data_IF_480053002459
#
_entry.id   IF_480053002459
#
_cell.length_a   1.000
_cell.length_b   1.000
_cell.length_c   1.000
_cell.angle_alpha   90.00
_cell.angle_beta   90.00
_cell.angle_gamma   90.00
#
_symmetry.space_group_name_H-M   'P 1'
#
loop_
_entity.id
_entity.type
_entity.pdbx_description
1 polymer ?
#
# COMPACT_ATOMS: atom_id res chain seq x y z
N UNK A 1 25.63 -32.88 36.24
CA UNK A 1 25.85 -31.91 34.90
C UNK A 1 24.68 -32.92 34.20
N UNK A 2 23.68 -32.86 33.94
CA UNK A 2 22.47 -33.14 32.87
C UNK A 2 23.53 -33.13 31.62
N UNK A 3 23.36 -34.35 31.20
CA UNK A 3 23.84 -34.83 29.76
C UNK A 3 22.75 -34.60 28.82
N UNK A 4 23.45 -33.34 28.53
CA UNK A 4 22.27 -32.60 26.82
C UNK A 4 22.51 -34.13 26.07
N UNK A 5 20.91 -33.94 25.36
CA UNK A 5 20.83 -34.44 24.31
C UNK A 5 21.55 -35.03 23.23
N UNK A 6 21.67 -35.95 22.64
CA UNK A 6 22.31 -36.51 21.14
C UNK A 6 21.92 -34.83 20.35
N UNK A 7 20.40 -34.84 20.13
CA UNK A 7 19.67 -33.79 19.09
C UNK A 7 20.52 -32.64 19.86
N UNK A 8 20.40 -32.02 21.09
CA UNK A 8 20.70 -30.55 21.03
C UNK A 8 21.98 -30.54 21.01
N UNK A 9 23.20 -31.36 21.27
CA UNK A 9 24.19 -31.16 20.60
C UNK A 9 24.89 -30.68 19.00
N UNK A 10 24.00 -31.55 18.48
CA UNK A 10 23.52 -31.40 16.78
C UNK A 10 23.47 -29.95 16.79
N UNK A 11 22.35 -29.81 17.16
CA UNK A 11 21.49 -28.43 16.90
C UNK A 11 22.73 -27.22 17.33
N UNK A 12 23.27 -27.58 18.52
CA UNK A 12 23.97 -26.29 18.89
C UNK A 12 25.73 -26.27 17.62
N UNK A 13 26.04 -27.44 17.14
CA UNK A 13 27.30 -27.20 16.50
C UNK A 13 26.46 -26.60 14.83
N UNK A 14 25.44 -27.02 14.79
CA UNK A 14 24.99 -26.63 13.67
C UNK A 14 24.70 -25.15 13.71
N UNK A 15 24.48 -24.41 14.77
CA UNK A 15 24.17 -23.24 15.23
C UNK A 15 25.14 -22.39 14.75
N UNK A 16 26.45 -22.55 15.52
CA UNK A 16 27.38 -22.25 15.76
C UNK A 16 28.12 -22.27 14.23
N UNK A 17 28.04 -23.44 13.60
CA UNK A 17 28.88 -23.32 11.77
C UNK A 17 27.67 -22.64 11.07
N UNK A 18 26.46 -22.31 11.60
CA UNK A 18 25.61 -21.36 10.64
C UNK A 18 26.30 -19.99 10.99
N UNK A 19 26.19 -19.53 12.25
CA UNK A 19 26.82 -18.13 12.97
C UNK A 19 27.65 -17.90 12.18
N UNK A 20 28.77 -18.77 12.45
CA UNK A 20 30.45 -18.46 11.58
C UNK A 20 30.20 -17.92 10.32
N UNK A 21 29.48 -18.67 9.25
CA UNK A 21 29.65 -18.70 7.90
C UNK A 21 28.97 -16.82 7.26
N UNK A 22 28.45 -16.63 8.54
CA UNK A 22 27.77 -15.25 8.38
C UNK A 22 28.63 -13.93 8.70
N UNK A 23 29.29 -14.18 9.54
CA UNK A 23 31.02 -13.36 9.57
C UNK A 23 31.85 -13.02 8.70
N UNK A 24 31.87 -13.69 7.97
CA UNK A 24 32.76 -13.91 6.98
C UNK A 24 32.42 -13.49 5.46
N UNK A 25 31.36 -12.44 5.17
CA UNK A 25 31.25 -11.91 4.08
C UNK A 25 30.75 -10.27 3.86
N UNK A 26 31.66 -9.70 4.19
CA UNK A 26 31.86 -8.25 4.10
C UNK A 26 33.17 -7.65 3.62
N UNK A 27 33.81 -7.58 3.03
CA UNK A 27 34.68 -6.82 1.94
C UNK A 27 34.10 -5.86 1.16
N UNK A 28 34.45 -4.71 0.96
CA UNK A 28 34.11 -3.87 -0.01
C UNK A 28 34.62 -4.20 -1.27
N UNK A 29 33.79 -3.65 -2.41
CA UNK A 29 34.35 -3.40 -3.53
C UNK A 29 33.92 -1.76 -4.20
N UNK A 30 34.52 -0.88 -4.00
CA UNK A 30 34.40 0.54 -4.32
C UNK A 30 34.92 0.33 -5.88
N UNK A 31 33.65 0.89 -6.97
CA UNK A 31 34.33 0.97 -7.88
C UNK A 31 33.31 2.00 -8.61
N UNK A 32 33.89 2.95 -9.07
CA UNK A 32 33.91 4.37 -9.71
C UNK A 32 34.04 4.27 -10.93
N UNK A 33 33.01 5.26 -11.54
CA UNK A 33 33.24 5.74 -12.86
C UNK A 33 32.20 6.83 -13.51
N UNK A 34 32.49 8.16 -13.49
CA UNK A 34 31.71 9.13 -14.51
C UNK A 34 32.35 9.03 -15.61
N UNK A 35 30.76 9.24 -16.46
CA UNK A 35 30.35 9.39 -17.37
C UNK A 35 29.00 9.98 -17.87
N UNK A 36 28.89 11.49 -18.06
CA UNK A 36 27.23 12.22 -18.52
C UNK A 36 27.52 12.04 -20.11
N UNK A 37 25.80 11.70 -20.19
CA UNK A 37 25.58 12.03 -21.90
C UNK A 37 23.80 11.81 -21.59
N UNK A 38 24.02 13.44 -22.25
CA UNK A 38 22.30 13.56 -22.80
C UNK A 38 22.26 13.88 -23.38
N UNK A 39 20.82 12.74 -23.49
CA UNK A 39 19.86 13.24 -25.10
C UNK A 39 18.07 13.17 -24.60
N UNK A 40 17.71 14.37 -24.95
CA UNK A 40 16.57 14.91 -24.41
C UNK A 40 15.74 14.02 -25.20
N UNK A 41 14.56 13.69 -24.79
CA UNK A 41 13.38 13.04 -26.05
C UNK A 41 12.23 12.82 -24.68
N UNK A 42 11.01 14.24 -25.09
CA UNK A 42 9.80 14.38 -25.49
C UNK A 42 8.72 13.02 -24.82
N UNK A 43 8.37 13.47 -23.70
CA UNK A 43 6.69 13.97 -23.18
C UNK A 43 5.60 12.94 -23.82
N UNK A 44 4.76 12.11 -23.73
CA UNK A 44 3.37 12.28 -23.92
C UNK A 44 3.57 10.01 -23.32
N UNK A 45 4.13 9.74 -22.61
CA UNK A 45 3.99 8.68 -22.12
C UNK A 45 3.75 7.94 -20.85
N UNK A 46 3.80 9.62 -19.81
CA UNK A 46 4.15 9.20 -18.64
C UNK A 46 2.38 8.78 -17.81
N UNK A 47 0.99 9.08 -18.80
CA UNK A 47 -0.33 8.92 -17.73
C UNK A 47 -0.39 7.87 -17.57
N UNK A 48 -0.12 6.44 -18.75
CA UNK A 48 -0.25 5.25 -18.26
C UNK A 48 0.53 4.40 -17.72
N UNK A 49 1.35 5.08 -17.44
CA UNK A 49 2.34 4.41 -16.53
C UNK A 49 2.43 4.75 -15.04
N UNK A 50 1.82 5.57 -14.58
CA UNK A 50 1.64 5.91 -13.31
C UNK A 50 0.53 4.54 -12.47
N UNK A 51 -0.48 4.23 -13.38
CA UNK A 51 -1.60 3.42 -12.79
C UNK A 51 -0.97 1.91 -12.38
N UNK A 52 0.42 1.66 -13.28
CA UNK A 52 1.11 0.32 -12.97
C UNK A 52 2.10 0.12 -11.90
N UNK A 53 2.48 1.26 -11.47
CA UNK A 53 4.19 1.61 -10.54
C UNK A 53 2.95 1.58 -8.95
N UNK A 54 1.85 1.92 -9.04
CA UNK A 54 1.11 2.23 -8.10
C UNK A 54 0.39 0.69 -7.62
N UNK A 55 0.14 0.17 -7.97
CA UNK A 55 -0.17 -1.46 -7.42
C UNK A 55 1.04 -2.51 -7.06
N UNK A 56 2.02 -2.55 -8.05
CA UNK A 56 3.01 -3.37 -7.56
C UNK A 56 4.20 -2.79 -7.08
N UNK A 57 4.41 -3.30 -5.93
CA UNK A 57 5.75 -2.07 -5.64
C UNK A 57 7.34 -3.17 -5.44
N UNK A 58 8.55 -2.50 -5.93
CA UNK A 58 9.93 -3.00 -6.56
C UNK A 58 9.81 -4.83 -5.57
N UNK A 59 9.23 -3.83 -4.14
CA UNK A 59 9.47 -5.39 -3.37
C UNK A 59 8.51 -6.62 -3.87
N UNK A 60 7.38 -6.46 -4.24
CA UNK A 60 6.28 -7.41 -4.75
C UNK A 60 7.20 -8.38 -5.60
N UNK A 61 7.52 -7.62 -6.46
CA UNK A 61 8.32 -8.33 -7.70
C UNK A 61 9.55 -8.84 -7.67
N UNK A 62 10.36 -8.56 -6.70
CA UNK A 62 11.33 -8.82 -6.24
C UNK A 62 11.53 -10.43 -5.54
N UNK A 63 9.91 -10.33 -4.10
CA UNK A 63 9.15 -11.76 -3.96
C UNK A 63 9.51 -12.67 -4.71
N UNK A 64 8.43 -11.96 -5.79
CA UNK A 64 7.69 -13.00 -6.32
C UNK A 64 8.82 -13.81 -7.76
N UNK A 65 10.01 -13.00 -7.79
CA UNK A 65 11.23 -13.57 -8.42
C UNK A 65 11.61 -15.03 -7.73
N UNK A 66 12.00 -14.34 -6.37
CA UNK A 66 12.52 -15.11 -5.67
C UNK A 66 11.82 -16.02 -5.14
N UNK A 67 10.26 -16.16 -4.99
CA UNK A 67 9.48 -17.54 -5.09
C UNK A 67 9.69 -18.31 -6.21
N UNK A 68 9.71 -17.50 -7.66
CA UNK A 68 9.81 -18.39 -8.93
C UNK A 68 11.34 -19.19 -9.06
N UNK A 69 12.48 -18.56 -8.41
CA UNK A 69 13.44 -19.50 -8.45
C UNK A 69 13.78 -20.94 -8.15
N UNK A 70 12.41 -21.25 -7.01
CA UNK A 70 12.16 -22.84 -6.50
C UNK A 70 11.82 -23.70 -7.29
N UNK A 71 11.18 -22.89 -8.55
CA UNK A 71 10.48 -23.76 -9.88
C UNK A 71 11.01 -23.51 -11.09
N UNK A 72 12.11 -22.63 -11.61
CA UNK A 72 12.70 -22.05 -12.65
C UNK A 72 14.09 -21.72 -12.24
N UNK A 73 15.13 -21.84 -13.23
CA UNK A 73 16.43 -21.57 -13.03
C UNK A 73 16.45 -20.09 -13.08
N UNK A 74 17.40 -19.16 -12.05
CA UNK A 74 17.42 -18.12 -12.03
C UNK A 74 17.52 -17.26 -13.27
N UNK A 75 18.54 -18.04 -14.42
CA UNK A 75 18.78 -17.42 -15.77
C UNK A 75 17.43 -17.42 -16.68
N UNK A 76 16.63 -18.28 -16.81
CA UNK A 76 15.18 -18.05 -17.50
C UNK A 76 14.60 -16.89 -17.48
N UNK A 77 14.75 -16.91 -16.00
CA UNK A 77 13.70 -15.56 -14.54
C UNK A 77 14.33 -14.27 -15.23
N UNK A 78 15.83 -14.21 -15.57
CA UNK A 78 16.40 -13.48 -15.69
C UNK A 78 16.38 -12.79 -16.81
N UNK A 79 16.32 -13.58 -18.11
CA UNK A 79 16.26 -13.33 -19.62
C UNK A 79 14.85 -12.90 -19.12
N UNK A 80 13.54 -13.48 -19.56
CA UNK A 80 12.47 -13.03 -19.81
C UNK A 80 12.06 -11.70 -19.14
N UNK A 81 12.65 -11.75 -17.72
CA UNK A 81 12.22 -9.85 -17.05
C UNK A 81 13.02 -9.05 -17.57
N UNK A 82 13.96 -9.17 -18.11
CA UNK A 82 15.18 -8.27 -19.05
C UNK A 82 14.22 -7.95 -20.59
N UNK A 83 14.22 -9.18 -20.85
CA UNK A 83 13.60 -8.97 -22.45
C UNK A 83 12.13 -7.87 -22.62
N UNK A 84 11.36 -8.37 -21.25
CA UNK A 84 10.15 -7.66 -21.00
C UNK A 84 10.60 -6.35 -20.82
N UNK A 85 11.20 -5.11 -19.89
CA UNK A 85 11.62 -4.63 -19.80
C UNK A 85 12.66 -3.82 -20.67
N UNK A 86 13.24 -4.75 -21.97
CA UNK A 86 13.56 -3.67 -22.85
C UNK A 86 12.47 -3.97 -24.24
N UNK A 87 11.21 -4.62 -23.97
CA UNK A 87 10.58 -4.37 -24.69
C UNK A 87 9.49 -3.13 -24.77
N UNK A 88 9.57 -2.71 -23.37
CA UNK A 88 9.06 -1.56 -22.79
C UNK A 88 9.97 -0.24 -22.30
N UNK A 89 10.87 -0.68 -23.68
CA UNK A 89 12.04 0.39 -23.69
C UNK A 89 12.58 1.17 -22.35
N UNK A 90 12.81 0.35 -21.23
CA UNK A 90 13.16 1.07 -20.31
C UNK A 90 14.73 0.90 -20.66
N UNK A 91 15.40 1.85 -20.26
CA UNK A 91 16.66 2.18 -20.23
C UNK A 91 18.04 1.16 -19.61
N UNK A 92 19.02 0.86 -20.12
CA UNK A 92 19.84 -0.28 -19.76
C UNK A 92 20.20 -0.15 -18.18
N UNK A 93 20.68 1.00 -17.82
CA UNK A 93 20.91 1.41 -16.17
C UNK A 93 20.08 0.90 -15.44
N UNK A 94 18.51 1.58 -16.21
CA UNK A 94 17.12 1.26 -15.10
C UNK A 94 17.02 -0.19 -15.30
N UNK A 95 17.17 -1.05 -16.33
CA UNK A 95 17.59 -2.23 -16.11
C UNK A 95 18.04 -3.17 -15.29
N UNK A 96 19.54 -2.55 -15.33
CA UNK A 96 20.35 -3.16 -14.10
C UNK A 96 20.17 -3.05 -12.86
N UNK A 97 19.69 -1.48 -12.51
CA UNK A 97 19.51 -1.62 -10.99
C UNK A 97 17.67 -2.33 -10.59
N UNK A 98 16.92 -2.37 -11.71
CA UNK A 98 15.93 -2.90 -11.43
C UNK A 98 15.96 -4.93 -10.97
N UNK A 99 17.30 -5.30 -12.24
CA UNK A 99 17.15 -6.54 -12.18
C UNK A 99 18.27 -7.10 -11.09
N UNK A 100 19.31 -5.94 -10.19
CA UNK A 100 19.85 -6.15 -9.12
C UNK A 100 19.13 -6.29 -7.83
N UNK A 101 17.89 -5.57 -8.17
CA UNK A 101 16.90 -5.34 -6.90
C UNK A 101 15.88 -6.70 -6.56
N UNK A 102 15.98 -7.87 -7.60
CA UNK A 102 15.39 -8.98 -7.59
C UNK A 102 16.38 -9.91 -7.27
N UNK A 103 18.19 -9.35 -7.28
CA UNK A 103 19.03 -10.42 -6.91
C UNK A 103 18.56 -11.44 -8.16
N UNK A 104 18.36 -11.48 -9.46
CA UNK A 104 18.76 -11.43 -10.97
C UNK A 104 19.89 -11.36 -11.18
N UNK A 105 20.23 -11.71 -12.43
CA UNK A 105 21.71 -11.85 -12.90
C UNK A 105 21.41 -10.09 -13.75
N UNK A 106 22.94 -9.78 -14.12
CA UNK A 106 22.99 -8.64 -14.45
C UNK A 106 22.70 -8.18 -15.67
N UNK A 107 22.29 -7.01 -15.97
CA UNK A 107 21.90 -6.53 -17.85
C UNK A 107 22.40 -7.18 -18.75
N UNK A 108 23.91 -7.23 -18.97
CA UNK A 108 25.09 -7.75 -19.75
C UNK A 108 24.95 -9.57 -19.60
N UNK A 109 24.93 -9.54 -18.20
CA UNK A 109 24.75 -11.07 -18.72
C UNK A 109 23.28 -11.51 -19.14
N UNK A 110 22.39 -10.97 -18.92
CA UNK A 110 20.63 -11.21 -19.00
C UNK A 110 21.09 -10.70 -20.46
N UNK A 111 21.11 -9.77 -20.77
CA UNK A 111 21.72 -9.24 -22.72
C UNK A 111 22.28 -11.09 -23.27
N UNK A 112 23.52 -10.66 -23.18
CA UNK A 112 24.21 -11.87 -23.75
C UNK A 112 22.92 -13.80 -23.86
N UNK A 113 22.62 -13.98 -22.58
CA UNK A 113 21.78 -14.94 -22.65
C UNK A 113 20.29 -14.68 -23.61
N UNK A 114 20.46 -13.64 -23.63
CA UNK A 114 18.72 -13.17 -24.50
C UNK A 114 19.39 -13.69 -25.72
N UNK A 115 20.44 -13.03 -26.05
CA UNK A 115 20.96 -13.24 -27.48
C UNK A 115 21.32 -14.64 -27.98
N UNK A 116 21.86 -15.60 -27.27
CA UNK A 116 21.11 -17.29 -27.25
C UNK A 116 20.23 -17.80 -27.39
N UNK A 117 18.97 -16.86 -26.31
CA UNK A 117 17.72 -17.59 -26.15
C UNK A 117 17.38 -17.27 -27.80
N UNK A 118 17.26 -15.70 -28.56
CA UNK A 118 17.02 -15.45 -30.12
C UNK A 118 17.45 -16.06 -30.86
N UNK A 119 18.71 -16.49 -30.77
CA UNK A 119 19.22 -17.26 -32.19
C UNK A 119 19.29 -19.12 -32.16
N UNK A 120 18.09 -19.39 -31.15
CA UNK A 120 17.58 -20.24 -31.04
C UNK A 120 18.54 -21.39 -30.54
N UNK A 121 19.71 -21.17 -29.77
CA UNK A 121 20.53 -22.13 -29.13
C UNK A 121 19.82 -22.56 -27.74
N UNK A 122 18.85 -23.23 -28.06
CA UNK A 122 18.19 -23.92 -26.61
C UNK A 122 19.42 -25.04 -25.96
N UNK A 123 20.50 -25.65 -26.68
CA UNK A 123 21.56 -26.17 -26.33
C UNK A 123 22.08 -25.18 -24.86
N UNK A 124 23.14 -24.81 -25.51
CA UNK A 124 23.86 -23.98 -24.82
C UNK A 124 22.99 -22.76 -23.59
N UNK A 125 21.58 -22.24 -24.27
CA UNK A 125 20.57 -21.85 -23.47
C UNK A 125 20.35 -22.48 -22.09
N UNK A 126 20.56 -23.89 -22.78
CA UNK A 126 19.66 -24.94 -21.56
C UNK A 126 21.36 -25.36 -20.43
N UNK A 127 22.30 -25.65 -21.11
CA UNK A 127 23.47 -25.53 -20.71
C UNK A 127 23.33 -24.69 -18.94
N UNK A 128 23.41 -26.17 -18.34
CA UNK A 128 23.53 -25.24 -16.62
C UNK A 128 25.54 -25.35 -16.57
N UNK A 129 25.99 -23.88 -16.26
CA UNK A 129 26.76 -23.33 -14.74
C UNK A 129 26.21 -24.06 -13.85
N UNK A 130 26.82 -25.06 -13.72
CA UNK A 130 26.87 -26.25 -12.84
C UNK A 130 27.30 -25.17 -11.31
N UNK A 131 25.95 -24.53 -10.58
CA UNK A 131 26.30 -23.50 -9.22
C UNK A 131 25.04 -23.07 -8.74
N UNK A 132 23.76 -23.67 -9.01
CA UNK A 132 22.82 -23.65 -7.85
C UNK A 132 22.92 -24.40 -6.87
N UNK A 133 23.82 -23.89 -6.00
CA UNK A 133 24.03 -24.14 -4.57
C UNK A 133 22.49 -24.30 -3.94
N UNK A 134 21.45 -24.95 -4.03
CA UNK A 134 20.64 -25.53 -3.50
C UNK A 134 20.75 -24.98 -1.93
N UNK A 135 20.69 -23.82 -1.64
CA UNK A 135 20.70 -23.31 -0.30
C UNK A 135 19.59 -23.93 0.72
N UNK A 136 20.23 -24.82 1.43
CA UNK A 136 19.76 -26.04 2.15
C UNK A 136 18.99 -24.79 3.24
N UNK A 137 17.75 -24.78 3.27
CA UNK A 137 16.72 -23.58 3.77
C UNK A 137 17.13 -23.17 5.07
N UNK A 138 17.14 -22.25 5.16
CA UNK A 138 17.43 -22.14 7.10
C UNK A 138 16.46 -22.93 7.55
N UNK A 139 15.24 -23.77 7.66
CA UNK A 139 14.04 -24.51 8.04
C UNK A 139 14.65 -26.17 7.70
N UNK A 140 15.51 -26.21 6.98
CA UNK A 140 16.23 -27.44 6.81
C UNK A 140 16.72 -27.81 7.88
N UNK A 141 17.71 -26.89 8.59
CA UNK A 141 18.81 -27.30 9.89
C UNK A 141 17.51 -26.94 11.32
N UNK A 142 16.40 -26.23 11.04
CA UNK A 142 15.37 -26.22 12.03
C UNK A 142 14.11 -25.82 12.14
N UNK A 143 13.45 -27.42 11.41
CA UNK A 143 12.16 -27.54 10.81
C UNK A 143 10.95 -27.30 11.92
N UNK A 144 11.22 -27.36 13.61
CA UNK A 144 10.25 -27.30 14.49
C UNK A 144 10.14 -25.76 14.75
N UNK A 145 11.28 -25.20 14.34
CA UNK A 145 10.80 -23.29 14.61
C UNK A 145 10.47 -22.94 13.25
N UNK A 146 10.29 -23.51 11.92
CA UNK A 146 9.17 -23.09 11.08
C UNK A 146 7.71 -23.10 11.26
N UNK A 147 7.32 -24.50 11.81
CA UNK A 147 6.09 -25.08 12.38
C UNK A 147 5.48 -23.71 13.71
N UNK A 148 6.40 -23.45 14.28
CA UNK A 148 6.15 -22.69 15.80
C UNK A 148 6.03 -20.99 14.97
N UNK A 149 6.74 -20.81 13.73
CA UNK A 149 6.27 -19.22 13.37
C UNK A 149 5.41 -19.22 12.31
N UNK A 150 4.69 -20.51 11.57
CA UNK A 150 3.81 -20.46 10.81
C UNK A 150 2.80 -20.57 11.75
N UNK A 151 2.84 -21.23 12.91
CA UNK A 151 1.76 -21.16 14.14
C UNK A 151 1.61 -19.41 14.37
N UNK A 152 2.04 -18.85 15.07
CA UNK A 152 2.53 -17.67 15.22
C UNK A 152 1.95 -16.75 14.66
N UNK A 153 2.37 -17.03 13.21
CA UNK A 153 1.69 -16.06 12.15
C UNK A 153 0.37 -16.12 11.77
N UNK A 154 0.02 -17.41 11.44
CA UNK A 154 -1.82 -17.93 11.90
C UNK A 154 -2.41 -17.05 12.62
N UNK A 155 -2.22 -17.36 13.95
CA UNK A 155 -2.65 -16.81 15.33
C UNK A 155 -2.64 -15.35 15.07
N UNK A 156 -1.48 -14.53 14.99
CA UNK A 156 -1.53 -12.93 14.93
C UNK A 156 -2.23 -12.64 13.31
N UNK A 157 -1.85 -13.36 12.28
CA UNK A 157 -2.86 -12.90 11.32
C UNK A 157 -4.30 -12.39 11.25
N UNK A 158 -4.82 -13.72 12.02
CA UNK A 158 -6.33 -13.80 12.72
C UNK A 158 -6.61 -12.96 13.62
N UNK A 159 -5.90 -12.84 14.57
CA UNK A 159 -6.78 -11.63 15.03
C UNK A 159 -7.31 -10.43 14.48
N UNK A 160 -8.37 -10.08 15.27
CA UNK A 160 -9.29 -8.69 15.09
C UNK A 160 -8.46 -7.25 15.18
N UNK A 161 -7.30 -7.75 16.16
CA UNK A 161 -6.23 -6.32 15.81
C UNK A 161 -5.72 -5.85 14.40
N UNK A 162 -5.43 -7.37 14.00
CA UNK A 162 -4.53 -7.12 12.40
C UNK A 162 -3.11 -6.45 12.97
N UNK A 163 -2.88 -5.65 13.72
CA UNK A 163 -1.43 -5.41 13.83
C UNK A 163 0.17 -5.94 13.64
N UNK A 164 -0.34 -7.41 12.99
CA UNK A 164 0.70 -8.38 12.60
C UNK A 164 1.66 -7.60 11.34
N UNK A 165 3.15 -7.30 11.61
CA UNK A 165 3.92 -6.93 10.89
C UNK A 165 5.18 -8.20 10.54
N UNK A 166 6.03 -7.81 9.26
CA UNK A 166 7.44 -9.03 9.38
C UNK A 166 8.30 -8.71 10.48
N UNK A 167 8.94 -7.30 11.06
CA UNK A 167 9.31 -7.21 12.33
C UNK A 167 9.01 -8.11 13.17
N UNK A 168 7.33 -8.36 13.53
CA UNK A 168 6.71 -9.65 14.46
C UNK A 168 7.22 -10.80 14.52
N UNK A 169 7.19 -10.72 12.98
CA UNK A 169 7.85 -12.57 12.61
C UNK A 169 9.50 -12.65 13.08
N UNK A 170 10.58 -11.60 12.36
CA UNK A 170 11.47 -11.39 12.81
C UNK A 170 12.11 -11.46 14.04
N UNK A 171 11.30 -11.26 15.30
CA UNK A 171 11.46 -11.20 16.83
C UNK A 171 11.27 -12.47 16.90
N UNK A 172 10.17 -13.04 16.28
CA UNK A 172 9.58 -14.53 17.00
C UNK A 172 10.60 -14.99 16.94
N UNK A 173 11.34 -15.53 15.40
CA UNK A 173 11.77 -16.18 14.75
C UNK A 173 13.82 -16.06 15.76
N UNK A 174 13.66 -15.12 15.74
CA UNK A 174 15.06 -14.51 16.43
C UNK A 174 15.17 -15.09 18.20
N UNK A 175 14.54 -15.00 18.65
CA UNK A 175 14.22 -15.22 20.52
C UNK A 175 13.70 -16.95 20.49
N UNK A 176 12.82 -17.18 19.52
CA UNK A 176 12.72 -18.80 19.45
C UNK A 176 14.28 -19.64 19.36
N UNK A 177 14.84 -19.01 18.11
CA UNK A 177 15.81 -20.02 17.64
C UNK A 177 17.30 -20.05 18.96
N UNK A 178 17.11 -18.85 19.53
CA UNK A 178 18.33 -18.41 20.68
C UNK A 178 17.70 -19.50 21.59
N UNK A 179 16.07 -19.57 22.24
CA UNK A 179 15.77 -20.43 23.17
C UNK A 179 15.77 -22.00 22.99
N UNK A 180 15.77 -22.69 21.72
CA UNK A 180 15.95 -23.58 21.04
C UNK A 180 17.16 -24.38 20.89
N UNK A 181 18.39 -23.29 20.86
CA UNK A 181 19.73 -23.38 20.30
C UNK A 181 20.33 -23.73 21.92
N UNK A 182 19.80 -23.08 22.59
CA UNK A 182 20.52 -22.27 24.02
C UNK A 182 21.90 -21.30 23.76
N UNK A 183 21.81 -20.82 22.82
CA UNK A 183 23.11 -19.65 22.60
C UNK A 183 22.69 -18.92 22.93
N UNK A 184 23.15 -17.78 24.31
CA UNK A 184 23.22 -16.36 24.03
C UNK A 184 23.40 -15.43 23.27
N UNK A 185 22.60 -15.04 23.19
CA UNK A 185 22.55 -13.33 22.19
C UNK A 185 23.01 -12.61 22.35
N UNK A 186 23.96 -12.27 21.50
CA UNK A 186 24.53 -10.61 21.59
C UNK A 186 23.46 -9.29 21.55
N UNK A 187 23.34 -8.07 21.97
CA UNK A 187 22.64 -7.77 22.10
C UNK A 187 22.59 -6.88 20.98
N UNK A 188 24.02 -7.02 20.08
CA UNK A 188 24.05 -5.67 19.34
C UNK A 188 24.19 -6.55 17.86
N UNK A 189 23.73 -7.86 18.11
CA UNK A 189 23.73 -9.07 16.83
C UNK A 189 22.83 -9.05 16.09
N UNK A 190 22.56 -8.62 14.93
CA UNK A 190 21.36 -8.34 13.86
C UNK A 190 20.30 -9.64 14.33
N UNK A 191 19.37 -10.00 13.55
CA UNK A 191 18.38 -10.59 13.76
C UNK A 191 18.79 -11.76 12.53
N UNK A 192 18.64 -13.24 13.17
CA UNK A 192 18.71 -14.29 12.67
C UNK A 192 18.42 -14.83 11.82
N UNK A 193 16.79 -14.45 11.27
CA UNK A 193 16.25 -14.10 9.82
C UNK A 193 16.12 -12.53 9.43
N UNK A 194 16.30 -12.11 8.07
CA UNK A 194 16.06 -11.10 8.02
C UNK A 194 14.61 -10.49 7.93
N UNK A 195 14.43 -9.55 7.07
CA UNK A 195 13.18 -8.48 7.39
C UNK A 195 12.71 -9.57 5.41
N UNK A 196 13.39 -9.38 4.99
CA UNK A 196 13.03 -9.97 3.37
C UNK A 196 13.29 -11.70 3.46
N UNK A 197 13.76 -11.73 4.09
CA UNK A 197 13.81 -13.66 4.26
C UNK A 197 12.17 -14.22 4.83
N UNK A 198 12.03 -13.09 6.28
CA UNK A 198 10.66 -13.57 6.77
C UNK A 198 9.27 -12.83 5.82
N UNK A 199 9.59 -12.25 4.85
CA UNK A 199 8.52 -11.51 3.86
C UNK A 199 8.29 -12.69 3.11
N UNK A 200 9.29 -13.83 2.68
CA UNK A 200 9.53 -14.64 1.70
C UNK A 200 8.93 -16.31 2.48
N UNK A 201 9.38 -16.16 3.95
CA UNK A 201 8.43 -16.76 4.07
C UNK A 201 6.81 -17.02 3.96
N UNK A 202 6.92 -15.52 4.64
CA UNK A 202 5.09 -15.52 4.82
C UNK A 202 4.12 -15.93 3.33
N UNK A 203 5.25 -15.28 2.22
CA UNK A 203 4.34 -15.83 0.85
C UNK A 203 4.69 -17.16 0.76
N UNK A 204 5.63 -17.87 1.16
CA UNK A 204 5.66 -19.52 0.59
C UNK A 204 4.91 -20.25 1.79
N UNK A 205 4.64 -19.87 2.53
CA UNK A 205 3.54 -20.58 3.47
C UNK A 205 1.50 -19.82 3.54
N UNK A 206 1.84 -19.24 2.29
CA UNK A 206 0.78 -18.59 1.51
C UNK A 206 0.05 -17.35 2.38
N UNK A 207 0.68 -16.27 2.66
CA UNK A 207 0.05 -15.24 3.32
C UNK A 207 0.36 -14.18 2.12
N UNK A 208 -0.69 -13.34 1.92
CA UNK A 208 -1.06 -12.44 0.97
C UNK A 208 -0.70 -10.85 1.75
N UNK A 209 -0.12 -9.84 1.60
CA UNK A 209 0.23 -8.30 1.59
C UNK A 209 -0.83 -7.83 0.53
N UNK A 210 -1.88 -7.56 1.04
CA UNK A 210 -3.15 -6.34 0.44
C UNK A 210 -4.20 -5.36 1.27
N UNK A 211 -4.62 -5.03 0.42
CA UNK A 211 -5.48 -3.94 1.12
C UNK A 211 -6.50 -4.48 1.79
N UNK A 212 -6.96 -3.96 2.86
CA UNK A 212 -8.15 -4.08 3.46
C UNK A 212 -9.58 -3.76 2.65
N UNK A 213 -10.25 -4.47 1.80
CA UNK A 213 -11.29 -4.43 0.98
C UNK A 213 -12.48 -4.61 0.93
N UNK A 214 -12.57 -5.46 2.59
CA UNK A 214 -13.64 -6.14 2.83
C UNK A 214 -14.27 -4.85 3.85
N UNK A 215 -15.06 -4.16 3.02
CA UNK A 215 -16.12 -3.46 3.83
C UNK A 215 -17.48 -4.00 3.85
N UNK A 216 -17.54 -4.12 5.32
CA UNK A 216 -18.77 -5.06 5.11
C UNK A 216 -20.61 -4.27 4.92
N UNK A 217 -20.52 -2.93 4.18
CA UNK A 217 -21.48 -2.23 4.38
C UNK A 217 -21.83 -2.23 2.67
N UNK A 218 -21.73 -2.92 2.03
CA UNK A 218 -22.10 -3.13 0.25
C UNK A 218 -23.54 -3.74 0.59
N UNK A 219 -24.06 -4.47 1.57
CA UNK A 219 -25.63 -4.87 1.02
C UNK A 219 -26.46 -4.01 1.16
N UNK A 220 -26.24 -2.82 1.88
CA UNK A 220 -27.50 -1.24 2.28
C UNK A 220 -27.55 -0.78 1.26
N UNK A 221 -26.70 -0.34 0.02
CA UNK A 221 -26.65 0.26 -1.12
C UNK A 221 -27.63 -0.31 -2.05
N UNK A 222 -27.11 -1.43 -2.18
CA UNK A 222 -27.95 -1.81 -3.78
C UNK A 222 -29.17 -2.69 -3.60
N UNK A 223 -29.97 -2.39 -2.11
CA UNK A 223 -30.87 -2.80 -2.39
C UNK A 223 -31.99 -1.93 -2.93
N UNK A 224 -33.18 -2.62 -3.89
CA UNK A 224 -34.27 -2.17 -4.86
C UNK A 224 -34.68 -0.69 -4.15
N UNK A 225 -35.52 -0.58 -2.84
CA UNK A 225 -35.81 0.32 -2.16
C UNK A 225 -34.88 1.97 -2.19
N UNK A 226 -33.49 1.41 -1.48
CA UNK A 226 -32.61 2.21 -1.66
C UNK A 226 -32.31 2.81 -2.90
N UNK A 227 -32.10 1.84 -4.10
CA UNK A 227 -31.56 2.76 -5.69
C UNK A 227 -33.13 3.64 -5.89
N UNK A 228 -34.48 2.67 -6.03
CA UNK A 228 -35.72 3.68 -6.10
C UNK A 228 -35.67 5.00 -5.44
N UNK A 229 -35.09 4.84 -4.75
CA UNK A 229 -35.43 6.39 -3.84
C UNK A 229 -34.11 7.12 -4.20
N UNK A 230 -32.85 6.67 -4.16
CA UNK A 230 -31.82 7.57 -4.88
C UNK A 230 -32.15 7.74 -6.35
N UNK A 231 -32.79 7.23 -7.59
CA UNK A 231 -33.31 7.52 -8.53
C UNK A 231 -34.05 8.24 -8.54
N UNK A 232 -35.12 8.49 -8.13
CA UNK A 232 -35.89 9.54 -7.32
C UNK A 232 -35.46 11.00 -6.78
N UNK A 233 -34.23 10.92 -5.79
CA UNK A 233 -33.78 12.15 -5.63
C UNK A 233 -32.56 13.02 -6.57
N UNK A 234 -32.05 11.76 -7.51
CA UNK A 234 -31.63 12.34 -8.36
C UNK A 234 -32.41 13.01 -9.29
N UNK A 235 -33.46 12.84 -9.50
CA UNK A 235 -34.61 13.13 -10.94
C UNK A 235 -35.12 14.69 -10.13
N UNK A 236 -35.51 14.62 -8.83
CA UNK A 236 -35.34 15.99 -7.85
C UNK A 236 -34.31 17.13 -8.55
N UNK A 237 -33.77 16.80 -8.19
CA UNK A 237 -32.43 17.34 -8.94
C UNK A 237 -32.00 18.43 -10.06
N UNK A 238 -32.09 16.87 -11.19
CA UNK A 238 -32.26 17.58 -12.54
C UNK A 238 -33.46 18.13 -12.93
N UNK A 239 -34.14 17.88 -12.47
CA UNK A 239 -35.57 18.79 -12.97
C UNK A 239 -35.29 20.11 -12.39
N UNK A 240 -34.64 20.54 -11.91
CA UNK A 240 -34.53 21.61 -10.74
C UNK A 240 -33.12 22.12 -11.28
N UNK A 241 -32.32 21.75 -12.30
CA UNK A 241 -31.01 22.34 -12.64
C UNK A 241 -30.88 24.04 -12.79
N UNK A 242 -31.70 24.22 -13.21
CA UNK A 242 -31.77 26.02 -13.93
C UNK A 242 -32.13 26.86 -12.63
N UNK A 243 -32.32 26.18 -11.76
CA UNK A 243 -32.30 26.86 -10.48
C UNK A 243 -31.32 27.11 -9.45
N UNK A 244 -30.61 25.80 -10.16
CA UNK A 244 -29.30 26.28 -8.84
C UNK A 244 -28.14 27.53 -9.47
N UNK A 245 -27.00 27.65 -8.70
CA UNK A 245 -25.88 28.00 -9.08
C UNK A 245 -24.77 26.48 -9.24
N UNK A 246 -24.26 26.28 -10.49
CA UNK A 246 -23.64 25.76 -11.16
C UNK A 246 -22.10 26.43 -11.68
N UNK A 247 -21.10 24.82 -11.95
CA UNK A 247 -19.53 25.35 -12.48
C UNK A 247 -19.49 24.93 -13.63
N UNK A 248 -19.21 25.66 -14.45
CA UNK A 248 -18.83 24.86 -16.10
C UNK A 248 -18.10 23.86 -16.19
N UNK A 249 -17.91 23.23 -17.03
CA UNK A 249 -16.97 21.73 -16.95
C UNK A 249 -15.85 22.14 -18.20
N UNK A 250 -15.55 23.44 -18.04
CA UNK A 250 -14.23 23.87 -18.99
C UNK A 250 -13.00 23.57 -18.22
N UNK A 251 -11.63 23.80 -18.99
CA UNK A 251 -10.55 24.24 -18.57
C UNK A 251 -10.40 24.97 -17.64
N UNK A 252 -11.37 26.10 -17.66
CA UNK A 252 -11.39 27.24 -16.35
C UNK A 252 -13.17 27.07 -16.41
N UNK A 253 -13.02 26.57 -15.01
CA UNK A 253 -14.73 26.46 -14.39
C UNK A 253 -14.50 28.00 -14.31
N UNK A 254 -16.00 27.98 -15.40
CA UNK A 254 -16.62 29.59 -14.45
C UNK A 254 -18.18 29.34 -13.99
N UNK A 255 -18.77 30.35 -13.01
CA UNK A 255 -20.11 30.19 -12.02
C UNK A 255 -20.85 30.31 -12.94
N UNK A 256 -22.08 29.69 -13.71
CA UNK A 256 -23.27 29.69 -14.21
C UNK A 256 -24.04 30.14 -13.07
N UNK A 257 -25.19 31.25 -13.18
CA UNK A 257 -25.92 31.67 -12.45
C UNK A 257 -27.31 30.76 -12.65
N UNK A 258 -28.39 30.65 -11.12
CA UNK A 258 -29.39 30.37 -12.12
C UNK A 258 -30.02 31.66 -13.12
N UNK A 259 -31.20 30.65 -13.98
CA UNK A 259 -32.12 31.57 -14.82
C UNK A 259 -33.06 31.87 -14.48
N UNK A 260 -33.66 30.93 -12.89
CA UNK A 260 -35.21 31.01 -12.31
C UNK A 260 -34.98 31.71 -11.43
N UNK A 261 -36.43 32.23 -10.74
CA UNK A 261 -36.39 32.79 -9.49
C UNK A 261 -37.74 32.34 -9.13
N UNK A 262 -37.59 32.30 -7.45
CA UNK A 262 -35.91 32.78 -7.02
C UNK A 262 -35.07 31.48 -7.21
N UNK A 263 -33.83 31.99 -6.98
CA UNK A 263 -32.57 31.21 -7.11
C UNK A 263 -32.38 30.15 -5.86
N UNK A 264 -31.96 29.18 -6.12
CA UNK A 264 -32.10 27.69 -5.18
C UNK A 264 -30.21 28.05 -4.88
N UNK A 265 -30.20 27.89 -3.45
CA UNK A 265 -28.48 27.71 -3.20
C UNK A 265 -28.50 26.48 -2.42
N UNK A 266 -27.60 25.71 -3.17
CA UNK A 266 -27.18 24.13 -2.71
C UNK A 266 -26.22 24.27 -1.20
N UNK A 267 -26.51 23.81 0.08
CA UNK A 267 -26.36 23.61 0.91
C UNK A 267 -25.71 22.01 1.32
N UNK A 268 -24.53 21.54 1.48
CA UNK A 268 -24.42 20.11 1.73
C UNK A 268 -23.67 20.00 3.22
N UNK A 269 -23.94 18.94 3.93
CA UNK A 269 -23.72 18.91 5.08
C UNK A 269 -22.82 17.53 5.28
N UNK A 270 -21.82 16.91 5.42
CA UNK A 270 -20.91 16.16 5.68
C UNK A 270 -20.38 15.94 7.35
N UNK A 271 -20.35 14.67 7.63
CA UNK A 271 -19.73 14.23 8.62
C UNK A 271 -18.69 13.17 8.83
N UNK A 272 -17.19 13.70 8.58
CA UNK A 272 -15.95 12.22 8.75
C UNK A 272 -15.56 12.31 9.99
N UNK A 273 -15.48 11.06 10.69
CA UNK A 273 -14.75 10.87 12.10
C UNK A 273 -13.90 9.90 11.40
N UNK A 274 -12.80 10.85 12.13
CA UNK A 274 -10.91 10.04 12.08
C UNK A 274 -11.08 9.82 13.14
N UNK A 275 -10.36 8.50 13.09
CA UNK A 275 -9.51 7.93 14.04
C UNK A 275 -8.06 7.71 14.12
N UNK A 276 -8.25 7.71 15.77
CA UNK A 276 -6.53 7.81 15.84
C UNK A 276 -5.76 6.46 15.97
N UNK A 277 -4.40 5.65 15.22
CA UNK A 277 -4.51 4.79 15.03
C UNK A 277 -5.77 3.56 14.47
N UNK A 278 -5.85 4.51 13.10
CA UNK A 278 -6.47 3.90 11.81
C UNK A 278 -5.14 2.74 11.46
N UNK A 279 -5.51 1.40 11.59
CA UNK A 279 -5.00 0.16 11.37
C UNK A 279 -4.43 0.07 9.45
N UNK A 280 -2.48 0.10 9.15
CA UNK A 280 -2.28 0.15 7.67
C UNK A 280 -3.57 -0.26 7.09
N UNK A 281 -3.81 -0.05 5.61
CA UNK A 281 -4.23 0.09 4.44
C UNK A 281 -4.24 -1.27 3.98
N UNK A 282 -2.78 -1.74 4.26
CA UNK A 282 -2.09 -3.04 4.13
C UNK A 282 -2.17 -3.92 5.03
N UNK A 283 -2.44 -4.79 5.10
CA UNK A 283 -1.96 -6.44 5.85
C UNK A 283 -1.83 -7.47 5.40
N UNK A 284 -0.96 -8.39 6.55
CA UNK A 284 -0.79 -9.94 5.96
C UNK A 284 -2.12 -10.32 6.28
N UNK A 285 -2.67 -11.43 5.36
CA UNK A 285 -3.88 -12.41 5.91
C UNK A 285 -3.59 -14.09 5.12
N UNK A 286 -4.09 -14.55 5.27
CA UNK A 286 -3.80 -16.19 5.10
C UNK A 286 -5.06 -16.43 4.30
N UNK A 287 -5.70 -17.29 3.41
CA UNK A 287 -6.59 -17.31 2.37
C UNK A 287 -6.98 -16.39 1.74
N UNK A 288 -8.55 -16.68 1.26
CA UNK A 288 -9.34 -15.66 0.86
C UNK A 288 -10.41 -14.90 1.22
N UNK A 289 -10.17 -15.08 3.07
CA UNK A 289 -11.04 -14.49 4.17
C UNK A 289 -10.44 -13.40 4.52
N UNK A 290 -10.88 -12.24 4.61
CA UNK A 290 -10.13 -10.78 5.45
C UNK A 290 -11.00 -11.01 6.62
N UNK A 291 -10.38 -11.81 8.14
CA UNK A 291 -10.94 -11.18 9.11
C UNK A 291 -11.97 -10.30 9.23
N UNK A 292 -13.36 -10.04 9.78
CA UNK A 292 -13.77 -8.66 10.06
C UNK A 292 -13.12 -8.01 11.43
N UNK A 293 -13.02 -7.08 11.14
CA UNK A 293 -12.77 -6.18 12.24
C UNK A 293 -13.58 -5.33 13.15
N UNK A 294 -13.40 -5.42 14.80
CA UNK A 294 -14.08 -4.78 15.38
C UNK A 294 -13.68 -2.94 15.29
N UNK A 295 -14.61 -1.81 15.12
CA UNK A 295 -14.33 -0.87 15.08
C UNK A 295 -13.44 -0.61 16.28
N UNK A 296 -12.25 -0.81 16.25
CA UNK A 296 -11.15 -0.51 17.32
C UNK A 296 -11.12 0.49 18.16
N UNK A 297 -11.29 0.31 19.52
CA UNK A 297 -10.93 1.86 20.30
C UNK A 297 -9.43 2.68 20.43
N UNK A 298 -9.80 4.09 20.40
CA UNK A 298 -9.34 4.91 20.00
C UNK A 298 -10.15 6.06 19.87
N UNK A 299 -9.46 7.48 20.24
CA UNK A 299 -10.02 8.63 19.69
C UNK A 299 -10.27 9.02 18.88
N UNK A 300 -11.52 9.53 18.69
CA UNK A 300 -11.69 9.81 17.56
C UNK A 300 -12.22 11.38 17.44
N UNK A 301 -11.99 12.08 16.38
CA UNK A 301 -12.47 13.67 16.13
C UNK A 301 -13.31 13.31 14.67
N UNK A 302 -14.51 13.90 15.23
CA UNK A 302 -15.35 14.33 14.12
C UNK A 302 -15.26 15.31 13.60
N UNK A 303 -15.29 15.57 12.49
CA UNK A 303 -15.25 16.87 12.08
C UNK A 303 -16.54 17.00 11.00
N UNK A 304 -17.27 17.92 11.10
CA UNK A 304 -18.66 18.17 10.29
C UNK A 304 -18.29 19.67 9.96
N UNK A 305 -18.55 20.07 8.60
CA UNK A 305 -18.80 21.08 8.09
C UNK A 305 -20.00 21.12 7.02
N UNK A 306 -20.07 22.39 6.54
CA UNK A 306 -21.54 22.94 5.74
C UNK A 306 -20.12 23.58 4.25
N UNK A 307 -20.67 22.30 3.06
CA UNK A 307 -20.59 23.24 1.88
C UNK A 307 -21.48 23.83 0.58
N UNK A 308 -20.82 25.15 0.49
CA UNK A 308 -22.01 26.01 -0.05
C UNK A 308 -21.82 26.29 -1.40
N UNK A 309 -22.49 25.90 -2.77
CA UNK A 309 -22.14 25.80 -4.01
C UNK A 309 -22.61 27.32 -4.62
N UNK A 310 -22.13 28.20 -4.29
CA UNK A 310 -22.60 29.74 -4.28
C UNK A 310 -20.94 30.54 -4.68
N UNK A 311 -21.39 31.79 -5.58
CA UNK A 311 -20.10 32.65 -6.26
C UNK A 311 -19.23 33.11 -5.23
N UNK A 312 -19.99 33.58 -4.53
CA UNK A 312 -19.76 34.45 -2.78
C UNK A 312 -18.46 33.42 -1.88
N UNK A 313 -18.12 32.18 -2.55
CA UNK A 313 -17.56 31.24 -1.68
C UNK A 313 -18.50 30.55 -0.08
N UNK A 314 -17.28 29.78 0.72
CA UNK A 314 -17.86 28.93 1.50
C UNK A 314 -18.01 30.06 2.71
N UNK A 315 -17.97 31.04 2.53
CA UNK A 315 -18.40 31.93 4.16
C UNK A 315 -19.49 32.87 3.44
N UNK A 316 -20.60 32.69 3.87
CA UNK A 316 -21.73 34.25 3.84
C UNK A 316 -21.22 35.07 5.00
N UNK A 317 -20.83 35.71 4.54
CA UNK A 317 -20.98 37.39 5.84
C UNK A 317 -22.44 37.99 5.17
N UNK A 318 -23.54 38.27 6.76
CA UNK A 318 -24.51 38.62 6.13
C UNK A 318 -23.94 40.67 6.53
N UNK A 319 -24.68 41.49 5.51
CA UNK A 319 -24.43 42.40 5.39
C UNK A 319 -24.88 42.81 7.03
N UNK A 320 -24.31 44.07 7.39
CA UNK A 320 -25.16 45.10 8.62
C UNK A 320 -26.39 44.80 8.99
N UNK A 321 -27.04 45.22 7.80
CA UNK A 321 -28.82 45.69 7.86
C UNK A 321 -29.25 43.74 7.76
N UNK A 322 -28.71 42.69 7.39
CA UNK A 322 -29.29 41.72 7.44
C UNK A 322 -28.48 41.05 8.81
N UNK A 323 -27.58 41.36 9.32
CA UNK A 323 -27.44 40.62 10.26
C UNK A 323 -28.23 40.99 11.99
N UNK A 324 -28.40 42.95 11.57
CA UNK A 324 -29.45 43.74 12.35
C UNK A 324 -30.47 43.03 12.27
N UNK A 325 -31.39 42.85 11.09
CA UNK A 325 -32.25 41.89 11.09
C UNK A 325 -32.49 40.36 11.67
N UNK A 326 -31.54 39.85 10.95
CA UNK A 326 -31.11 38.82 12.54
C UNK A 326 -31.17 38.45 13.53
N UNK A 327 -30.57 39.70 13.91
CA UNK A 327 -30.94 39.82 15.69
C UNK A 327 -32.06 40.85 15.66
N UNK A 328 -32.73 41.16 15.17
CA UNK A 328 -33.99 41.32 15.39
C UNK A 328 -34.97 40.37 15.74
N UNK A 329 -35.05 39.17 14.89
CA UNK A 329 -35.76 37.71 14.91
C UNK A 329 -35.16 37.36 16.18
N UNK A 330 -33.66 36.91 16.08
CA UNK A 330 -32.82 36.24 16.86
C UNK A 330 -31.95 36.94 17.61
N UNK A 331 -32.55 37.44 18.96
CA UNK A 331 -31.53 38.25 20.00
C UNK A 331 -30.60 37.69 20.85
N UNK A 332 -30.61 36.29 20.68
CA UNK A 332 -29.67 34.97 21.21
C UNK A 332 -28.39 35.22 20.16
N UNK A 333 -28.29 35.50 19.15
CA UNK A 333 -27.01 36.22 18.01
C UNK A 333 -26.05 37.05 18.85
N UNK A 334 -26.40 38.05 19.47
CA UNK A 334 -25.82 39.17 20.05
C UNK A 334 -25.13 38.72 21.00
N UNK A 335 -23.67 37.82 20.91
CA UNK A 335 -22.83 37.33 21.81
C UNK A 335 -21.11 37.34 20.69
N UNK A 336 -20.13 37.81 21.54
CA UNK A 336 -18.91 37.15 21.24
C UNK A 336 -18.71 35.82 20.54
N UNK A 337 -19.26 35.52 19.37
CA UNK A 337 -18.86 34.05 19.13
C UNK A 337 -17.82 34.62 18.20
N UNK A 338 -16.64 34.25 18.40
CA UNK A 338 -15.14 34.29 18.20
C UNK A 338 -15.20 33.35 17.30
N UNK A 339 -15.59 33.33 15.70
CA UNK A 339 -15.63 32.77 14.80
C UNK A 339 -14.09 31.96 14.61
N UNK A 340 -13.32 31.39 14.80
CA UNK A 340 -12.36 30.88 14.83
C UNK A 340 -12.28 30.41 13.28
N UNK A 341 -11.41 31.47 12.41
CA UNK A 341 -11.20 31.44 11.53
C UNK A 341 -10.37 29.86 10.92
N UNK A 342 -10.55 29.09 10.81
CA UNK A 342 -9.59 27.79 10.24
C UNK A 342 -9.42 28.07 8.66
N UNK A 343 -8.52 28.46 8.31
CA UNK A 343 -8.34 28.79 6.73
C UNK A 343 -7.88 27.19 5.77
N UNK A 344 -9.10 26.44 5.52
CA UNK A 344 -8.59 25.92 4.49
C UNK A 344 -8.13 25.87 3.07
N UNK A 345 -7.16 25.62 2.14
CA UNK A 345 -7.14 26.23 1.30
C UNK A 345 -7.33 24.93 0.42
N UNK A 346 -8.68 25.45 -1.09
CA UNK A 346 -8.72 24.30 -2.07
C UNK A 346 -9.31 23.08 -1.94
N UNK A 347 -10.66 23.63 -2.55
CA UNK A 347 -11.64 22.22 -2.66
C UNK A 347 -11.47 22.25 -4.03
N UNK A 348 -10.54 21.92 -4.95
CA UNK A 348 -10.67 20.87 -5.77
C UNK A 348 -10.82 19.55 -5.32
N UNK A 349 -11.90 18.81 -5.74
CA UNK A 349 -12.27 17.91 -5.69
C UNK A 349 -12.18 16.36 -5.05
N UNK A 350 -12.78 16.47 -3.50
CA UNK A 350 -12.73 15.27 -3.17
C UNK A 350 -13.97 14.41 -3.60
N UNK A 351 -13.79 13.68 -4.12
CA UNK A 351 -15.48 12.81 -4.00
C UNK A 351 -15.44 12.04 -2.65
N UNK A 352 -16.10 12.21 -1.81
CA UNK A 352 -16.58 11.37 -1.10
C UNK A 352 -18.23 11.04 -0.98
N UNK A 353 -18.56 9.84 -0.92
CA UNK A 353 -20.50 9.93 -1.12
C UNK A 353 -20.64 9.33 0.59
N UNK A 354 -21.68 10.20 1.08
CA UNK A 354 -23.07 10.00 1.53
C UNK A 354 -23.12 11.14 2.40
N UNK A 355 -24.17 12.19 1.02
CA UNK A 355 -24.37 13.65 1.98
C UNK A 355 -26.22 13.43 2.32
N UNK A 356 -26.51 13.74 3.61
CA UNK A 356 -27.62 14.22 4.20
C UNK A 356 -27.90 15.62 3.75
N UNK A 357 -28.62 15.64 2.79
CA UNK A 357 -29.41 16.92 2.08
C UNK A 357 -30.40 18.44 2.96
N UNK A 358 -30.31 18.99 3.47
CA UNK A 358 -31.26 19.93 3.59
C UNK A 358 -31.49 20.98 2.92
N UNK A 359 -32.77 21.17 1.52
CA UNK A 359 -32.78 22.52 1.51
C UNK A 359 -33.64 23.97 2.17
N UNK A 360 -32.52 25.20 2.44
CA UNK A 360 -33.23 26.11 2.87
C UNK A 360 -33.61 27.24 1.70
N UNK A 361 -35.10 27.52 1.62
CA UNK A 361 -35.45 28.02 0.83
C UNK A 361 -35.24 29.54 1.33
N UNK A 362 -34.49 30.43 0.94
CA UNK A 362 -34.74 32.60 1.22
C UNK A 362 -35.12 32.39 0.74
#
# INVERSE_FOLDING_TARGET
>A
MPQKSKRQVHSTAISYAFLRKRGLESEHFSGSSEGGFDVDTTDSSQERSSKFQDKITGDDMSDLFEHCKLRCPVKYLSVLVYMTLRKFGVSWINCDNFLRQMGAFTVETSHKWTEVFISGDLDEFQGENHGGRYFSEFYDFFPELEDAAKQYTLERCSEKSASFTVVDLAKFIDKKFYETTNIIKDPESPLIRSLSSCRLDLRRWGARYNKNSQRPYFEGHERIDVVDHLQQFINYFLDRKDFYYTVTDDDKPLWKLSTQTPPCILIFHDESTFKSGEVSAKRWFFGEEAPFHSKRRGRSNMVSDFLVQHNSGPFFSLSQSEYEKALAKHPQLDGDLLVNHFSFLNPMLMRFSCVFFQLIQI
#
